data_IF_050888551000
#
_entry.id   IF_050888551000
#
_cell.length_a   1.000
_cell.length_b   1.000
_cell.length_c   1.000
_cell.angle_alpha   90.00
_cell.angle_beta   90.00
_cell.angle_gamma   90.00
#
_symmetry.space_group_name_H-M   'P 1'
#
loop_
_entity.id
_entity.type
_entity.pdbx_description
1 polymer ?
#
# COMPACT_ATOMS: atom_id res chain seq x y z
N UNK A 1 -28.30 -31.11 12.92
CA UNK A 1 -27.94 -29.92 13.20
C UNK A 1 -28.80 -28.91 12.55
N UNK A 2 -29.97 -28.79 12.68
CA UNK A 2 -31.26 -28.00 12.56
C UNK A 2 -30.39 -26.11 13.17
N UNK A 3 -30.45 -25.38 12.64
CA UNK A 3 -29.85 -24.29 12.82
C UNK A 3 -30.78 -23.30 13.74
N UNK A 4 -31.00 -23.83 14.93
CA UNK A 4 -31.39 -23.16 16.15
C UNK A 4 -31.43 -21.39 15.62
N UNK A 5 -32.63 -21.43 15.98
CA UNK A 5 -33.26 -19.98 16.19
C UNK A 5 -34.35 -19.46 15.50
N UNK A 6 -35.02 -20.04 14.62
CA UNK A 6 -36.40 -19.30 14.37
C UNK A 6 -37.33 -19.37 15.52
N UNK A 7 -37.18 -18.51 16.70
CA UNK A 7 -38.23 -18.22 17.24
C UNK A 7 -38.92 -17.32 17.57
N UNK A 8 -40.04 -16.32 16.72
CA UNK A 8 -40.62 -15.92 17.23
C UNK A 8 -40.63 -14.85 18.44
N UNK A 9 -40.39 -13.36 18.12
CA UNK A 9 -41.09 -12.56 18.50
C UNK A 9 -40.15 -11.46 17.16
N UNK A 10 -41.46 -10.63 16.56
CA UNK A 10 -41.06 -9.63 15.59
C UNK A 10 -40.41 -8.65 15.85
N UNK A 11 -40.12 -7.76 17.39
CA UNK A 11 -39.03 -7.13 18.26
C UNK A 11 -38.05 -7.73 18.18
N UNK A 12 -37.79 -9.11 17.80
CA UNK A 12 -36.45 -9.58 18.18
C UNK A 12 -35.81 -9.22 17.06
N UNK A 13 -36.40 -9.54 15.92
CA UNK A 13 -36.26 -9.74 14.31
C UNK A 13 -35.57 -8.53 13.68
N UNK A 14 -36.45 -7.31 14.18
CA UNK A 14 -36.50 -6.17 13.52
C UNK A 14 -35.29 -5.61 14.52
N UNK A 15 -35.20 -6.19 15.75
CA UNK A 15 -33.38 -5.65 16.14
C UNK A 15 -32.45 -6.08 15.75
N UNK A 16 -32.40 -7.36 15.23
CA UNK A 16 -31.14 -7.92 14.72
C UNK A 16 -30.96 -7.47 13.12
N UNK A 17 -31.54 -6.90 12.36
CA UNK A 17 -31.55 -6.40 11.54
C UNK A 17 -30.75 -4.93 11.46
N UNK A 18 -31.67 -4.43 12.57
CA UNK A 18 -31.34 -2.70 12.92
C UNK A 18 -29.60 -2.70 13.29
N UNK A 19 -29.39 -3.95 13.84
CA UNK A 19 -28.12 -3.77 14.42
C UNK A 19 -27.20 -3.99 13.23
N UNK A 20 -27.57 -5.23 12.53
CA UNK A 20 -26.88 -5.40 10.82
C UNK A 20 -26.92 -3.76 10.00
N UNK A 21 -27.60 -3.26 9.84
CA UNK A 21 -27.33 -2.24 9.05
C UNK A 21 -26.86 -0.94 10.25
N UNK A 22 -26.56 -0.62 11.60
CA UNK A 22 -25.92 0.01 12.04
C UNK A 22 -24.20 -0.20 11.79
N UNK A 23 -24.32 -1.98 11.88
CA UNK A 23 -22.81 -1.90 11.37
C UNK A 23 -22.34 -2.15 9.97
N UNK A 24 -23.36 -2.00 9.31
CA UNK A 24 -22.77 -1.81 7.97
C UNK A 24 -22.93 -0.55 7.47
N UNK A 25 -23.64 0.23 8.50
CA UNK A 25 -23.03 2.06 7.89
C UNK A 25 -22.68 2.88 8.97
N UNK A 26 -22.06 1.96 10.13
CA UNK A 26 -21.02 2.29 10.68
C UNK A 26 -19.12 2.32 10.19
N UNK A 27 -19.04 1.65 8.71
CA UNK A 27 -17.92 1.52 8.52
C UNK A 27 -17.10 2.36 7.68
N UNK A 28 -17.47 3.85 7.73
CA UNK A 28 -16.70 5.00 6.70
C UNK A 28 -15.94 5.85 7.79
N UNK A 29 -15.12 5.04 8.21
CA UNK A 29 -13.64 5.98 8.50
C UNK A 29 -13.58 6.98 7.47
N UNK A 30 -13.79 8.05 8.05
CA UNK A 30 -13.72 9.53 7.57
C UNK A 30 -12.05 9.63 7.68
N UNK A 31 -11.26 9.09 6.91
CA UNK A 31 -9.67 9.55 7.10
C UNK A 31 -9.53 11.04 6.76
N UNK A 32 -9.88 12.09 7.28
CA UNK A 32 -9.42 13.34 7.32
C UNK A 32 -7.93 13.44 7.29
N UNK A 33 -7.85 13.43 6.10
CA UNK A 33 -5.86 13.51 5.73
C UNK A 33 -5.72 15.38 6.25
N UNK A 34 -4.85 15.51 7.21
CA UNK A 34 -4.44 16.98 7.41
C UNK A 34 -4.37 17.77 5.64
N UNK A 35 -4.84 18.89 5.88
CA UNK A 35 -4.75 19.66 4.50
C UNK A 35 -3.20 19.86 4.57
N UNK A 36 -3.30 20.12 3.35
CA UNK A 36 -1.26 20.23 2.86
C UNK A 36 -0.33 20.22 3.96
N UNK A 37 -0.19 18.92 4.23
CA UNK A 37 1.04 18.22 4.89
C UNK A 37 2.20 18.30 3.72
N UNK A 38 3.09 18.80 4.12
CA UNK A 38 4.72 18.40 3.51
C UNK A 38 5.57 17.78 4.09
N UNK A 39 5.81 16.73 3.42
CA UNK A 39 6.28 15.85 4.05
C UNK A 39 7.58 16.12 3.18
N UNK A 40 8.94 17.26 3.44
CA UNK A 40 9.98 17.59 2.90
C UNK A 40 11.24 16.81 3.07
N UNK A 41 10.81 15.18 3.18
CA UNK A 41 12.16 14.10 2.93
C UNK A 41 11.69 12.78 3.42
N UNK A 42 11.74 11.98 2.94
CA UNK A 42 11.92 10.49 3.10
C UNK A 42 12.98 9.90 3.10
N UNK A 43 13.20 9.20 4.18
CA UNK A 43 15.16 8.52 4.86
C UNK A 43 14.45 7.46 4.48
N UNK A 44 14.73 6.07 3.85
CA UNK A 44 14.55 4.85 3.80
C UNK A 44 15.87 3.98 3.75
N UNK A 45 15.80 2.87 4.85
CA UNK A 45 16.81 2.09 4.77
C UNK A 45 16.26 0.42 4.40
N UNK A 46 17.00 -0.02 4.54
CA UNK A 46 16.70 -1.73 3.97
C UNK A 46 17.77 -2.37 2.63
N UNK A 47 17.13 -3.36 1.96
CA UNK A 47 17.99 -3.75 1.19
C UNK A 47 17.59 -3.36 -0.15
N UNK A 48 17.69 -4.71 -1.04
CA UNK A 48 17.64 -4.67 -2.67
C UNK A 48 15.88 -3.86 -2.81
N UNK A 49 15.24 -4.23 -1.63
CA UNK A 49 13.97 -3.45 -2.34
C UNK A 49 13.60 -1.95 -2.19
N UNK A 50 14.36 -1.31 -1.53
CA UNK A 50 14.40 -0.01 -1.05
C UNK A 50 15.80 0.60 -2.01
N UNK A 51 16.46 -0.29 -2.58
CA UNK A 51 17.81 0.68 -3.07
C UNK A 51 16.95 1.62 -4.66
N UNK A 52 17.65 2.40 -4.86
CA UNK A 52 17.39 3.33 -5.69
C UNK A 52 19.17 3.58 -6.39
N UNK A 53 19.89 2.67 -6.54
CA UNK A 53 21.22 2.63 -7.33
C UNK A 53 21.90 3.19 -6.55
N UNK A 54 22.07 3.05 -4.54
CA UNK A 54 22.99 3.51 -4.12
C UNK A 54 24.34 2.51 -4.09
N UNK A 55 23.73 1.09 -4.56
CA UNK A 55 25.00 0.47 -4.65
C UNK A 55 26.06 -0.03 -6.32
N UNK A 56 25.45 1.36 -7.19
CA UNK A 56 26.35 1.65 -8.21
C UNK A 56 27.36 2.77 -7.50
N UNK A 57 27.25 3.43 -6.53
CA UNK A 57 28.64 4.10 -6.30
C UNK A 57 29.38 3.44 -5.10
N UNK A 58 29.28 1.98 -4.63
CA UNK A 58 30.29 1.23 -3.90
C UNK A 58 30.77 0.22 -4.44
N UNK A 59 32.23 -0.55 -4.48
CA UNK A 59 32.76 -1.63 -4.81
C UNK A 59 32.01 -2.85 -4.89
N UNK A 60 31.10 -2.88 -5.80
CA UNK A 60 30.34 -4.24 -5.16
C UNK A 60 29.50 -4.73 -6.45
N UNK A 61 29.59 -6.35 -6.55
CA UNK A 61 29.03 -6.64 -7.87
C UNK A 61 27.61 -6.53 -7.50
N UNK A 62 27.03 -6.55 -6.51
CA UNK A 62 25.27 -6.48 -6.04
C UNK A 62 25.24 -5.23 -6.92
N UNK A 63 24.35 -4.71 -8.54
CA UNK A 63 24.26 -3.63 -8.71
C UNK A 63 23.04 -3.98 -9.89
N UNK A 64 22.68 -2.66 -9.59
CA UNK A 64 21.33 -3.37 -11.08
C UNK A 64 21.20 -1.88 -12.02
N UNK A 65 22.16 -2.03 -12.39
CA UNK A 65 22.59 -0.89 -13.96
C UNK A 65 22.46 -1.72 -14.90
N UNK A 66 21.90 -2.52 -14.98
CA UNK A 66 21.91 -3.40 -16.09
C UNK A 66 20.82 -4.35 -16.62
N UNK A 67 20.43 -4.76 -18.05
CA UNK A 67 19.68 -5.17 -17.99
C UNK A 67 19.53 -6.81 -17.87
N UNK A 68 17.63 -7.31 -17.23
CA UNK A 68 16.72 -6.88 -17.43
C UNK A 68 16.17 -5.61 -16.73
N UNK A 69 16.95 -5.01 -15.89
CA UNK A 69 16.22 -4.22 -14.88
C UNK A 69 16.46 -2.73 -15.71
N UNK A 70 14.99 -1.98 -15.32
CA UNK A 70 14.64 -0.80 -15.60
C UNK A 70 14.20 -0.74 -16.84
N UNK A 71 13.46 -1.58 -17.53
CA UNK A 71 12.36 -2.32 -18.92
C UNK A 71 11.59 -1.36 -18.94
N UNK A 72 10.77 -1.65 -17.83
CA UNK A 72 9.37 -0.45 -18.05
C UNK A 72 9.61 0.91 -17.35
N UNK A 73 10.76 1.29 -17.45
CA UNK A 73 11.22 2.77 -17.40
C UNK A 73 11.15 3.61 -19.07
N UNK A 74 10.94 5.23 -18.83
CA UNK A 74 11.30 5.53 -19.87
C UNK A 74 12.40 5.56 -20.39
N UNK A 75 12.14 4.76 -21.58
CA UNK A 75 13.39 4.23 -22.61
C UNK A 75 13.99 2.91 -22.53
N UNK A 76 13.14 2.28 -21.09
CA UNK A 76 13.84 0.74 -21.07
C UNK A 76 15.46 0.73 -20.58
N UNK A 77 16.14 2.36 -20.27
CA UNK A 77 17.01 2.08 -18.96
C UNK A 77 16.92 1.75 -17.79
N UNK A 78 18.43 0.96 -17.60
CA UNK A 78 18.16 0.58 -15.91
C UNK A 78 18.89 1.59 -14.62
N UNK A 79 17.61 1.54 -14.14
CA UNK A 79 17.78 3.16 -13.14
C UNK A 79 18.73 3.06 -11.56
N UNK A 80 19.12 1.48 -11.54
CA UNK A 80 19.68 0.83 -10.43
C UNK A 80 18.79 0.36 -9.29
N UNK A 81 17.47 0.51 -9.38
CA UNK A 81 16.56 -0.39 -9.03
C UNK A 81 16.67 -1.42 -9.36
N UNK A 82 16.23 -2.73 -8.49
CA UNK A 82 16.43 -3.72 -8.26
C UNK A 82 15.29 -4.26 -8.78
N UNK A 83 14.68 -3.33 -9.81
CA UNK A 83 13.32 -3.81 -9.80
C UNK A 83 12.94 -3.49 -11.45
N UNK A 84 11.87 -3.82 -12.12
CA UNK A 84 11.61 -2.98 -14.00
C UNK A 84 10.31 -2.06 -13.48
N UNK A 85 9.89 -2.10 -11.94
CA UNK A 85 9.19 -0.77 -11.73
C UNK A 85 9.60 -0.12 -10.69
N UNK A 86 8.22 1.32 -10.42
CA UNK A 86 8.80 2.07 -8.94
C UNK A 86 8.64 1.25 -7.61
N UNK A 87 9.79 1.00 -6.75
CA UNK A 87 10.17 0.43 -5.41
C UNK A 87 8.58 1.36 -4.46
N UNK A 88 8.47 0.86 -3.16
CA UNK A 88 7.93 1.47 -2.38
C UNK A 88 8.12 2.80 -2.18
N UNK A 89 9.40 3.43 -2.15
CA UNK A 89 10.02 4.53 -2.01
C UNK A 89 9.67 5.20 -2.91
N UNK A 90 9.08 4.90 -4.10
CA UNK A 90 8.94 5.77 -5.19
C UNK A 90 7.41 6.24 -4.80
N UNK A 91 6.30 5.41 -4.55
CA UNK A 91 5.11 5.63 -4.26
C UNK A 91 4.76 6.31 -2.80
N UNK A 92 6.09 6.70 -2.19
CA UNK A 92 5.79 7.02 -0.74
C UNK A 92 6.29 8.52 -1.08
N UNK A 93 7.36 8.72 -2.02
CA UNK A 93 8.35 10.11 -2.03
C UNK A 93 7.87 10.99 -3.58
N UNK A 94 6.71 10.48 -4.48
CA UNK A 94 6.05 11.02 -5.19
C UNK A 94 4.85 11.58 -4.20
N UNK A 95 4.80 12.68 -3.86
CA UNK A 95 3.92 13.08 -3.22
C UNK A 95 3.39 14.41 -4.49
N UNK A 96 1.77 14.53 -4.55
CA UNK A 96 1.01 15.38 -5.45
C UNK A 96 1.88 17.16 -5.33
#
# INVERSE_FOLDING_TARGET
MDFIFISSNIPTTVLFCLCIYLLVSSGVATFKMPENVTIPAVIAFGDSILDQGNNNYIPTFIRANFPPYGVNFLGGKATGRFSNAKTPVDLIGTSP
#
